data_IF_518440361455
#
_entry.id   IF_518440361455
#
_cell.length_a   1.000
_cell.length_b   1.000
_cell.length_c   1.000
_cell.angle_alpha   90.00
_cell.angle_beta   90.00
_cell.angle_gamma   90.00
#
_symmetry.space_group_name_H-M   'P 1'
#
loop_
_entity.id
_entity.type
_entity.pdbx_description
1 polymer ?
#
# COMPACT_ATOMS: atom_id res chain seq x y z
N UNK A 1 17.07 -8.43 9.90
CA UNK A 1 16.65 -7.63 9.34
C UNK A 1 17.81 -6.48 8.72
N UNK A 2 18.23 -6.49 7.50
CA UNK A 2 19.50 -5.53 6.90
C UNK A 2 18.48 -4.33 6.75
N UNK A 3 18.88 -3.43 7.74
CA UNK A 3 17.91 -2.23 7.90
C UNK A 3 18.16 -1.16 6.76
N UNK A 4 17.71 -1.47 5.36
CA UNK A 4 18.17 -0.45 4.08
C UNK A 4 16.06 -0.11 4.53
N UNK A 5 16.30 1.40 4.81
CA UNK A 5 15.24 2.56 5.04
C UNK A 5 14.15 2.52 5.33
N UNK A 6 13.72 1.09 5.71
CA UNK A 6 12.51 1.09 6.39
C UNK A 6 11.25 1.39 5.66
N UNK A 7 11.54 1.23 4.44
CA UNK A 7 10.05 1.49 3.09
C UNK A 7 9.83 -0.05 2.77
N UNK A 8 8.33 -0.36 3.00
CA UNK A 8 7.50 -1.73 2.08
C UNK A 8 7.72 -0.61 0.71
N UNK A 9 8.25 -1.24 -0.07
CA UNK A 9 7.64 -1.01 -2.13
C UNK A 9 6.66 -2.19 -2.48
N UNK A 10 5.57 -1.15 -3.28
CA UNK A 10 4.56 -2.77 -3.47
C UNK A 10 5.05 -1.85 -4.65
N UNK A 11 5.71 -2.73 -5.68
CA UNK A 11 5.82 -3.06 -7.03
C UNK A 11 4.80 -2.81 -8.07
N UNK A 12 4.10 -3.74 -7.94
CA UNK A 12 2.58 -3.66 -8.68
C UNK A 12 1.84 -4.00 -8.28
N UNK A 13 -0.02 -3.18 -8.10
CA UNK A 13 -1.07 -3.86 -7.93
C UNK A 13 -1.74 -4.66 -9.13
N UNK A 14 -2.46 -5.26 -9.28
CA UNK A 14 -3.35 -5.71 -10.03
C UNK A 14 -4.41 -6.19 -10.05
N UNK A 15 -5.50 -5.63 -10.60
CA UNK A 15 -7.11 -6.52 -10.04
C UNK A 15 -7.35 -7.52 -11.17
N UNK A 16 -7.71 -8.42 -10.87
CA UNK A 16 -8.17 -9.70 -11.62
C UNK A 16 -9.25 -8.83 -12.66
N UNK A 17 -9.67 -9.37 -13.92
CA UNK A 17 -10.76 -9.03 -14.70
C UNK A 17 -11.83 -9.10 -14.22
N UNK A 18 -13.19 -8.01 -14.47
CA UNK A 18 -14.37 -7.95 -14.15
C UNK A 18 -14.11 -7.09 -12.71
N UNK A 19 -13.32 -7.09 -11.98
CA UNK A 19 -13.13 -6.27 -10.68
C UNK A 19 -12.75 -4.85 -10.70
N UNK A 20 -14.13 -4.16 -10.53
CA UNK A 20 -13.95 -2.63 -10.55
C UNK A 20 -13.32 -2.19 -9.25
N UNK A 21 -12.65 -1.23 -9.61
CA UNK A 21 -12.03 -0.45 -8.28
C UNK A 21 -13.10 0.36 -7.39
N UNK A 22 -13.16 0.52 -6.08
CA UNK A 22 -13.84 0.85 -5.83
C UNK A 22 -13.71 1.04 -4.10
N UNK A 23 -14.50 1.98 -3.47
CA UNK A 23 -14.02 2.48 -2.19
C UNK A 23 -13.48 1.55 -1.12
N UNK A 24 -14.50 0.49 -1.01
CA UNK A 24 -14.69 -0.79 0.17
C UNK A 24 -13.70 -1.59 -0.32
N UNK A 25 -13.22 -1.71 -1.44
CA UNK A 25 -11.67 -2.54 -1.82
C UNK A 25 -10.75 -2.15 -1.61
N UNK A 26 -10.67 -0.52 -2.22
CA UNK A 26 -9.42 0.18 -1.74
C UNK A 26 -9.10 0.20 0.14
N UNK A 27 -10.14 1.00 0.68
CA UNK A 27 -10.03 0.57 2.49
C UNK A 27 -9.49 -0.90 2.47
N UNK A 28 -9.90 -2.08 2.44
CA UNK A 28 -9.24 -2.77 2.51
C UNK A 28 -7.69 -3.48 1.89
N UNK A 29 -7.64 -3.06 0.60
CA UNK A 29 -6.24 -2.97 0.01
C UNK A 29 -5.27 -2.31 1.26
N UNK A 30 -5.65 -0.70 1.22
CA UNK A 30 -4.74 0.09 1.83
C UNK A 30 -4.88 -0.76 3.43
N UNK A 31 -5.58 -1.00 4.12
CA UNK A 31 -5.56 -1.59 5.64
C UNK A 31 -4.65 -3.47 5.62
N UNK A 32 -4.81 -3.76 4.33
CA UNK A 32 -3.72 -5.27 4.79
C UNK A 32 -2.63 -4.84 3.79
N UNK A 33 -2.06 -3.61 3.65
CA UNK A 33 -0.62 -3.32 3.08
C UNK A 33 -0.37 -2.47 4.33
N UNK A 34 -1.04 -1.55 5.07
CA UNK A 34 -0.75 -0.81 6.34
C UNK A 34 -0.41 -1.70 7.57
N UNK A 35 -1.28 -3.01 7.63
CA UNK A 35 -0.80 -3.83 8.76
C UNK A 35 0.04 -4.45 8.16
N UNK A 36 0.70 -5.01 7.49
CA UNK A 36 1.82 -5.49 6.87
C UNK A 36 3.28 -5.02 6.61
N UNK A 37 3.18 -3.36 6.41
CA UNK A 37 3.55 -2.83 6.55
C UNK A 37 4.35 -2.55 7.76
N UNK A 38 3.36 -2.01 9.09
CA UNK A 38 3.39 -2.22 10.57
C UNK A 38 4.24 -3.55 10.71
N UNK A 39 4.02 -5.23 10.39
CA UNK A 39 4.48 -6.17 10.95
C UNK A 39 5.96 -6.34 10.51
N UNK A 40 6.37 -5.67 9.03
CA UNK A 40 7.83 -5.39 8.88
C UNK A 40 8.88 -4.45 9.49
N UNK A 41 7.80 -3.33 10.45
CA UNK A 41 8.54 -2.43 10.96
C UNK A 41 9.02 -1.26 9.93
N UNK A 42 8.23 -1.67 9.26
CA UNK A 42 8.09 -0.41 8.00
C UNK A 42 7.83 1.18 8.30
N UNK A 43 8.66 2.24 7.90
CA UNK A 43 7.96 3.81 8.71
C UNK A 43 7.27 4.38 7.59
N UNK A 44 7.20 3.50 6.10
CA UNK A 44 6.38 4.45 5.09
C UNK A 44 6.23 3.25 3.54
N UNK A 45 5.35 3.01 2.83
CA UNK A 45 5.05 2.57 1.54
C UNK A 45 5.32 3.50 0.52
N UNK A 46 5.34 2.82 -0.15
CA UNK A 46 5.97 3.36 -1.91
C UNK A 46 4.64 2.74 -2.61
N UNK A 47 4.22 3.07 -3.29
CA UNK A 47 3.44 1.99 -4.84
C UNK A 47 4.38 2.17 -6.15
N UNK A 48 4.21 1.02 -6.53
CA UNK A 48 4.83 1.46 -7.80
C UNK A 48 3.53 1.34 -8.95
N UNK A 49 3.44 -0.14 -9.73
CA UNK A 49 2.28 0.58 -10.73
C UNK A 49 0.71 0.24 -10.31
N UNK A 50 0.30 1.04 -10.15
CA UNK A 50 -1.35 0.57 -9.45
C UNK A 50 -2.61 0.81 -10.84
N UNK A 51 -3.66 -0.29 -10.64
CA UNK A 51 -4.44 -0.11 -11.72
C UNK A 51 -5.41 1.48 -11.49
N UNK A 52 -5.52 2.14 -12.42
CA UNK A 52 -6.45 3.55 -12.92
C UNK A 52 -8.26 3.18 -11.38
N UNK A 53 -7.97 3.69 -10.73
CA UNK A 53 -8.87 4.32 -9.82
C UNK A 53 -8.53 3.65 -8.33
N UNK A 54 -7.92 3.15 -8.44
CA UNK A 54 -7.33 2.59 -6.92
C UNK A 54 -6.16 3.79 -6.72
N UNK A 55 -6.03 3.50 -5.30
CA UNK A 55 -5.27 5.05 -4.61
C UNK A 55 -4.74 5.81 -5.57
N UNK A 56 -5.56 6.28 -6.28
CA UNK A 56 -5.52 7.81 -7.30
C UNK A 56 -5.05 9.19 -6.61
N UNK A 57 -5.53 9.56 -5.28
CA UNK A 57 -4.78 10.69 -4.46
C UNK A 57 -3.42 10.26 -3.44
N UNK A 58 -2.63 8.84 -3.45
CA UNK A 58 -2.22 8.72 -2.77
C UNK A 58 -0.93 7.76 -3.60
N UNK A 59 -0.96 8.02 -5.11
CA UNK A 59 -0.16 7.15 -5.98
C UNK A 59 1.17 7.47 -5.53
N UNK A 60 1.97 7.96 -4.57
CA UNK A 60 3.14 7.97 -4.08
C UNK A 60 3.41 6.86 -2.80
N UNK A 61 2.36 6.38 -2.30
CA UNK A 61 2.27 5.95 -1.33
C UNK A 61 1.90 6.39 0.25
N UNK A 62 2.33 6.54 0.97
CA UNK A 62 1.92 6.75 2.22
C UNK A 62 2.71 6.26 3.91
N UNK A 63 2.96 7.28 4.37
CA UNK A 63 3.65 7.32 5.79
C UNK A 63 3.24 6.02 6.93
N UNK A 64 3.64 5.21 7.51
CA UNK A 64 3.48 4.70 8.79
C UNK A 64 2.99 5.15 9.89
N UNK A 65 2.49 5.81 10.41
CA UNK A 65 1.87 6.54 12.28
C UNK A 65 2.62 5.48 12.83
N UNK A 66 3.63 5.78 13.53
CA UNK A 66 4.39 4.89 14.34
C UNK A 66 2.84 4.76 15.32
N UNK A 67 2.39 3.49 15.60
CA UNK A 67 1.30 2.96 16.67
C UNK A 67 1.68 3.63 17.94
N UNK A 68 0.97 4.42 18.76
CA UNK A 68 0.77 5.49 19.71
C UNK A 68 1.13 4.26 21.33
#
# INVERSE_FOLDING_TARGET
MHRKTGVLEVISLWLQDGIKPGVTLQKGLFQAIDDFARWQQATRVTLGNCPDGLFAESRHGWEIDPAS
#
